data_IF_946823768153
#
_entry.id   IF_946823768153
#
_cell.length_a   1.000
_cell.length_b   1.000
_cell.length_c   1.000
_cell.angle_alpha   90.00
_cell.angle_beta   90.00
_cell.angle_gamma   90.00
#
_symmetry.space_group_name_H-M   'P 1'
#
loop_
_entity.id
_entity.type
_entity.pdbx_description
1 polymer ?
#
# COMPACT_ATOMS: atom_id res chain seq x y z
N UNK A 1 21.58 11.03 31.58
CA UNK A 1 22.40 11.61 29.92
C UNK A 1 22.04 10.57 28.96
N UNK A 2 23.38 9.95 29.11
CA UNK A 2 23.43 8.76 28.49
C UNK A 2 22.86 7.70 28.31
N UNK A 3 21.74 7.02 29.47
CA UNK A 3 20.80 6.27 29.41
C UNK A 3 20.03 6.02 29.03
N UNK A 4 18.87 7.66 28.80
CA UNK A 4 18.15 7.98 28.04
C UNK A 4 18.31 8.03 26.51
N UNK A 5 19.73 8.75 26.01
CA UNK A 5 19.68 8.43 24.99
C UNK A 5 20.08 6.98 23.81
N UNK A 6 20.31 6.36 24.87
CA UNK A 6 20.45 5.04 24.26
C UNK A 6 18.68 4.06 24.13
N UNK A 7 18.17 3.97 25.10
CA UNK A 7 16.60 4.02 25.44
C UNK A 7 15.82 4.45 24.22
N UNK A 8 15.97 5.70 23.49
CA UNK A 8 15.04 6.03 23.12
C UNK A 8 15.57 6.02 20.74
N UNK A 9 16.75 5.48 21.48
CA UNK A 9 17.90 5.03 19.87
C UNK A 9 17.03 3.96 19.71
N UNK A 10 17.36 2.74 20.57
CA UNK A 10 16.92 0.98 20.16
C UNK A 10 15.11 1.30 19.92
N UNK A 11 14.27 2.05 20.84
CA UNK A 11 12.85 2.12 20.15
C UNK A 11 12.18 2.76 18.58
N UNK A 12 13.13 3.89 18.49
CA UNK A 12 13.28 4.17 16.67
C UNK A 12 13.69 2.59 15.84
N UNK A 13 14.64 2.33 16.27
CA UNK A 13 14.95 0.85 15.73
C UNK A 13 14.13 0.03 15.05
N UNK A 14 13.03 -0.46 15.87
CA UNK A 14 12.00 -1.64 16.19
C UNK A 14 11.03 -0.99 15.54
N UNK A 15 10.42 0.41 15.01
CA UNK A 15 9.43 0.58 14.42
C UNK A 15 9.52 0.39 13.14
N UNK A 16 10.83 0.04 12.15
CA UNK A 16 10.57 -0.43 10.44
C UNK A 16 10.02 -1.04 10.31
N UNK A 17 9.69 -2.24 10.48
CA UNK A 17 9.23 -3.36 10.06
C UNK A 17 8.19 -4.05 9.42
N UNK A 18 6.51 -3.14 9.73
CA UNK A 18 5.54 -3.96 9.52
C UNK A 18 5.17 -3.82 7.94
N UNK A 19 5.13 -4.23 7.09
CA UNK A 19 4.43 -4.76 5.89
C UNK A 19 3.16 -5.22 6.57
N UNK A 20 2.38 -4.02 6.21
CA UNK A 20 0.76 -4.35 6.79
C UNK A 20 -0.07 -5.20 5.75
N UNK A 21 0.19 -6.42 6.10
CA UNK A 21 -0.84 -7.54 5.30
C UNK A 21 -1.90 -7.35 5.89
N UNK A 22 -3.10 -7.73 4.95
CA UNK A 22 -4.72 -7.44 5.06
C UNK A 22 -4.59 -9.16 6.57
N UNK A 23 -5.54 -8.95 7.84
CA UNK A 23 -5.95 -9.87 8.39
C UNK A 23 -6.20 -10.61 7.63
N UNK A 24 -6.21 -12.43 7.95
CA UNK A 24 -6.84 -13.37 7.32
C UNK A 24 -8.41 -13.51 7.34
N UNK A 25 -8.59 -12.62 7.93
CA UNK A 25 -10.74 -12.64 7.55
C UNK A 25 -10.57 -11.01 7.51
N UNK A 26 -9.61 -10.56 6.83
CA UNK A 26 -9.86 -9.19 6.61
C UNK A 26 -10.77 -8.87 5.06
N UNK A 27 -12.15 -8.18 4.80
CA UNK A 27 -12.73 -8.19 3.72
C UNK A 27 -11.81 -7.37 2.99
N UNK A 28 -10.59 -7.17 2.64
CA UNK A 28 -9.55 -6.93 1.84
C UNK A 28 -9.50 -8.14 1.03
N UNK A 29 -9.48 -8.84 1.41
CA UNK A 29 -8.61 -10.81 1.53
C UNK A 29 -9.90 -10.83 -0.29
N UNK A 30 -10.95 -10.52 0.00
CA UNK A 30 -12.12 -10.95 -0.93
C UNK A 30 -12.14 -10.21 -1.64
N UNK A 31 -12.13 -8.99 -1.70
CA UNK A 31 -12.59 -7.44 -2.22
C UNK A 31 -11.63 -7.62 -3.92
N UNK A 32 -12.49 -6.57 -4.93
CA UNK A 32 -11.61 -6.64 -6.25
C UNK A 32 -10.26 -5.35 -5.32
N UNK A 33 -9.25 -5.42 -5.69
CA UNK A 33 -8.27 -4.76 -5.65
C UNK A 33 -7.26 -3.94 -7.01
N UNK A 34 -7.19 -3.02 -7.17
CA UNK A 34 -6.40 -2.32 -8.01
C UNK A 34 -5.06 -2.02 -8.27
N UNK A 35 -4.52 -3.14 -8.00
CA UNK A 35 -2.69 -3.29 -7.83
C UNK A 35 -2.15 -2.37 -9.49
N UNK A 36 -1.11 -1.64 -8.82
CA UNK A 36 -0.50 -1.23 -10.39
C UNK A 36 0.28 -2.53 -11.26
N UNK A 37 0.60 -2.12 -12.05
CA UNK A 37 1.30 -3.04 -12.76
C UNK A 37 3.04 -2.15 -12.76
N UNK A 38 4.05 -3.43 -12.62
CA UNK A 38 5.57 -2.50 -12.12
C UNK A 38 5.71 -2.66 -13.64
N UNK A 39 5.92 -1.16 -13.79
CA UNK A 39 6.78 -0.69 -15.04
C UNK A 39 8.55 -0.48 -14.68
N UNK A 40 8.91 -0.41 -15.57
CA UNK A 40 10.65 -0.38 -15.22
C UNK A 40 10.89 0.88 -14.62
N UNK A 41 12.18 1.19 -13.86
CA UNK A 41 12.49 2.12 -12.97
C UNK A 41 11.60 2.70 -11.85
N UNK A 42 11.01 1.91 -11.37
CA UNK A 42 10.15 1.86 -9.95
C UNK A 42 8.91 2.77 -10.59
N UNK A 43 8.42 3.15 -11.35
CA UNK A 43 7.22 3.76 -12.19
C UNK A 43 5.84 2.69 -12.24
N UNK A 44 5.47 3.13 -11.62
CA UNK A 44 3.89 2.27 -11.21
C UNK A 44 2.60 2.66 -12.55
N UNK A 45 2.33 1.80 -13.38
CA UNK A 45 1.52 2.26 -13.93
C UNK A 45 0.33 1.56 -14.64
N UNK A 46 -1.10 1.62 -14.40
CA UNK A 46 -2.27 1.09 -14.91
C UNK A 46 -2.08 0.31 -16.31
N UNK A 47 -2.80 -0.71 -16.15
CA UNK A 47 -3.16 -1.46 -17.34
C UNK A 47 -3.70 -0.94 -18.86
N UNK A 48 -4.36 0.57 -18.31
CA UNK A 48 -4.55 1.27 -19.28
C UNK A 48 -3.91 2.47 -19.99
N UNK A 49 -2.20 2.04 -19.39
CA UNK A 49 -1.14 2.98 -19.57
C UNK A 49 -0.94 4.21 -18.82
N UNK A 50 -1.91 4.56 -17.90
CA UNK A 50 -1.88 6.06 -17.16
C UNK A 50 -1.04 5.33 -16.03
N UNK A 51 -0.42 6.95 -15.30
CA UNK A 51 0.29 6.58 -14.14
C UNK A 51 -0.60 6.35 -12.95
N UNK A 52 0.03 5.60 -12.05
CA UNK A 52 -0.25 4.84 -11.30
C UNK A 52 -0.38 6.05 -10.06
N UNK A 53 -1.59 6.03 -9.10
CA UNK A 53 -1.66 6.97 -8.08
C UNK A 53 -2.45 6.34 -6.72
N UNK A 54 -1.13 6.05 -5.72
CA UNK A 54 -0.91 4.64 -6.16
C UNK A 54 -1.02 3.32 -6.29
N UNK A 55 -2.71 3.42 -6.69
CA UNK A 55 -3.46 2.29 -6.93
C UNK A 55 -3.97 2.69 -8.76
N UNK A 56 -4.48 1.65 -9.15
CA UNK A 56 -5.28 1.92 -10.32
C UNK A 56 -6.99 1.82 -10.33
N UNK A 57 -7.78 2.65 -9.47
CA UNK A 57 -9.11 2.65 -9.06
C UNK A 57 -9.23 3.94 -9.75
N UNK A 58 -11.04 4.01 -10.02
CA UNK A 58 -11.43 5.48 -10.80
C UNK A 58 -11.55 6.18 -9.83
N UNK A 59 -11.74 5.79 -8.51
CA UNK A 59 -12.04 6.50 -7.63
C UNK A 59 -11.33 6.41 -6.21
N UNK A 60 -11.61 6.67 -4.84
CA UNK A 60 -10.77 6.64 -3.45
C UNK A 60 -11.22 4.69 -3.26
N UNK A 61 -10.23 4.61 -2.94
CA UNK A 61 -10.41 2.98 -1.92
C UNK A 61 -9.57 2.86 -0.78
N UNK A 62 -9.77 2.12 -0.25
CA UNK A 62 -9.43 1.63 0.82
C UNK A 62 -7.41 1.67 1.13
N UNK A 63 -7.15 1.64 2.27
CA UNK A 63 -5.71 1.73 2.52
C UNK A 63 -4.76 0.45 1.78
N UNK A 64 -5.19 -0.46 1.95
CA UNK A 64 -4.79 -2.16 0.93
C UNK A 64 -4.73 -1.53 -0.43
N UNK A 65 -5.75 -0.28 -1.38
CA UNK A 65 -6.12 0.04 -2.53
C UNK A 65 -7.19 -1.39 -3.18
N UNK A 66 -7.96 -1.77 -2.39
CA UNK A 66 -9.30 -2.23 -2.73
C UNK A 66 -10.27 -1.60 -2.35
N UNK A 67 -11.40 -2.45 -2.85
CA UNK A 67 -12.98 -1.70 -2.54
C UNK A 67 -12.96 -0.21 -3.22
N UNK A 68 -12.13 0.10 -3.88
CA UNK A 68 -12.45 1.25 -4.98
C UNK A 68 -13.91 1.74 -5.59
N UNK A 69 -13.35 3.11 -5.17
CA UNK A 69 -15.38 3.90 -5.79
C UNK A 69 -15.18 3.56 -6.96
N UNK A 70 -15.84 3.29 -8.02
CA UNK A 70 -16.15 2.56 -9.28
C UNK A 70 -15.77 1.81 -9.81
N UNK A 71 -14.28 1.31 -9.39
CA UNK A 71 -13.86 0.03 -9.41
C UNK A 71 -12.60 0.37 -9.88
N UNK A 72 -11.79 -0.90 -10.68
CA UNK A 72 -10.70 -0.50 -11.43
C UNK A 72 -10.36 0.32 -12.74
N UNK A 73 -9.18 1.20 -13.10
CA UNK A 73 -9.95 1.86 -14.59
C UNK A 73 -9.26 0.88 -15.71
N UNK A 74 -8.47 0.04 -15.52
CA UNK A 74 -8.39 -1.28 -16.27
C UNK A 74 -7.90 -2.74 -15.60
N UNK A 75 -8.69 -3.68 -15.78
CA UNK A 75 -7.78 -4.87 -14.69
C UNK A 75 -7.02 -5.80 -16.10
#
# INVERSE_FOLDING_TARGET
>A
MKFLYTTVTMLCLIGAGLAAEPAPNSPERTQDCCHTVKGGKGHRWCADGTAGTPFCGKGPCNAFGCACKGGCRKK
#
